data_IF_628309906624
#
_entry.id   IF_628309906624
#
_cell.length_a   1.000
_cell.length_b   1.000
_cell.length_c   1.000
_cell.angle_alpha   90.00
_cell.angle_beta   90.00
_cell.angle_gamma   90.00
#
_symmetry.space_group_name_H-M   'P 1'
#
loop_
_entity.id
_entity.type
_entity.pdbx_description
1 polymer ?
#
# COMPACT_ATOMS: atom_id res chain seq x y z
N UNK A 1 20.96 -1.13 -47.19
CA UNK A 1 20.82 -2.16 -46.51
C UNK A 1 20.74 -2.71 -45.18
N UNK A 2 19.51 -2.81 -44.46
CA UNK A 2 18.28 -2.14 -43.45
C UNK A 2 19.40 -2.98 -41.97
N UNK A 3 19.90 -2.21 -41.36
CA UNK A 3 20.12 -2.53 -39.59
C UNK A 3 18.96 -2.72 -38.73
N UNK A 4 17.88 -2.62 -38.80
CA UNK A 4 16.53 -2.47 -38.19
C UNK A 4 16.42 -3.67 -37.47
N UNK A 5 17.14 -5.29 -38.11
CA UNK A 5 16.57 -6.31 -37.65
C UNK A 5 17.41 -6.57 -36.47
N UNK A 6 17.93 -5.91 -35.43
CA UNK A 6 19.20 -6.62 -34.45
C UNK A 6 18.17 -6.76 -33.24
N UNK A 7 17.22 -5.63 -32.69
CA UNK A 7 16.50 -5.16 -31.62
C UNK A 7 15.62 -6.51 -30.94
N UNK A 8 15.56 -7.64 -31.46
CA UNK A 8 14.54 -8.81 -30.90
C UNK A 8 15.47 -9.99 -30.33
N UNK A 9 15.87 -10.23 -29.37
CA UNK A 9 17.30 -11.47 -28.89
C UNK A 9 16.27 -12.60 -28.48
N UNK A 10 16.19 -13.53 -29.99
CA UNK A 10 15.65 -15.24 -29.69
C UNK A 10 16.07 -16.21 -28.40
N UNK A 11 15.51 -16.41 -27.35
CA UNK A 11 16.10 -17.10 -26.66
C UNK A 11 15.24 -18.72 -26.93
N UNK A 12 16.15 -20.01 -26.65
CA UNK A 12 15.70 -21.27 -26.98
C UNK A 12 15.86 -21.93 -25.36
N UNK A 13 14.11 -21.93 -25.07
CA UNK A 13 13.78 -22.49 -23.65
C UNK A 13 13.58 -23.79 -23.83
N UNK A 14 14.04 -24.76 -23.17
CA UNK A 14 13.89 -26.25 -23.26
C UNK A 14 12.65 -26.39 -21.62
N UNK A 15 12.19 -27.23 -22.49
CA UNK A 15 10.42 -27.39 -21.76
C UNK A 15 10.18 -28.50 -20.97
N UNK A 16 9.05 -29.25 -20.20
CA UNK A 16 8.51 -30.69 -20.41
C UNK A 16 7.27 -30.05 -21.73
N UNK A 17 6.90 -31.11 -21.61
CA UNK A 17 6.00 -31.52 -22.37
C UNK A 17 4.48 -30.50 -22.34
N UNK A 18 3.90 -31.20 -20.69
CA UNK A 18 3.25 -30.90 -19.87
C UNK A 18 2.66 -29.66 -18.99
N UNK A 19 4.35 -28.85 -19.74
CA UNK A 19 4.55 -27.12 -19.16
C UNK A 19 3.91 -26.37 -20.42
N UNK A 20 4.75 -27.14 -21.96
CA UNK A 20 3.91 -26.44 -23.08
C UNK A 20 2.51 -26.51 -23.18
N UNK A 21 1.97 -27.81 -23.15
CA UNK A 21 0.61 -27.89 -22.89
C UNK A 21 0.03 -26.84 -21.97
N UNK A 22 0.12 -26.44 -20.87
CA UNK A 22 -0.19 -25.56 -19.72
C UNK A 22 -0.08 -24.06 -20.52
N UNK A 23 0.95 -23.57 -20.73
CA UNK A 23 1.23 -22.41 -21.71
C UNK A 23 0.50 -22.31 -23.15
N UNK A 24 0.05 -23.40 -23.59
CA UNK A 24 -0.82 -23.59 -25.16
C UNK A 24 -2.42 -22.85 -24.31
N UNK A 25 -3.06 -23.47 -23.49
CA UNK A 25 -4.43 -23.90 -22.61
C UNK A 25 -4.49 -22.26 -22.21
N UNK A 26 -3.11 -21.56 -21.75
CA UNK A 26 -3.31 -20.11 -20.40
C UNK A 26 -3.33 -19.05 -21.44
N UNK A 27 -2.54 -19.26 -22.61
CA UNK A 27 -2.35 -18.43 -23.91
C UNK A 27 -3.95 -18.01 -24.49
N UNK A 28 -4.33 -19.07 -25.04
CA UNK A 28 -5.67 -19.42 -25.45
C UNK A 28 -6.82 -18.72 -24.47
N UNK A 29 -6.39 -18.91 -23.07
CA UNK A 29 -7.56 -18.40 -22.37
C UNK A 29 -7.36 -16.46 -22.21
N UNK A 30 -6.07 -15.96 -22.52
CA UNK A 30 -5.70 -14.96 -22.60
C UNK A 30 -5.98 -14.37 -23.35
N UNK A 31 -6.31 -14.65 -24.78
CA UNK A 31 -6.28 -14.75 -26.55
C UNK A 31 -5.19 -14.06 -26.73
N UNK A 32 -3.91 -14.64 -26.28
CA UNK A 32 -2.14 -14.20 -26.33
C UNK A 32 -1.68 -14.83 -27.11
N UNK A 33 -0.79 -14.97 -27.97
CA UNK A 33 0.32 -15.96 -28.96
C UNK A 33 1.08 -16.73 -27.74
N UNK A 34 1.90 -17.50 -27.57
CA UNK A 34 2.49 -18.37 -27.00
C UNK A 34 3.89 -17.57 -26.48
N UNK A 35 4.37 -16.94 -27.58
CA UNK A 35 5.71 -15.90 -27.05
C UNK A 35 5.19 -14.78 -26.13
N UNK A 36 3.45 -14.31 -26.07
CA UNK A 36 3.23 -12.94 -25.64
C UNK A 36 2.84 -13.98 -24.26
N UNK A 37 2.50 -14.32 -23.99
CA UNK A 37 2.10 -15.51 -22.61
C UNK A 37 3.67 -15.52 -21.76
N UNK A 38 3.97 -16.32 -22.50
CA UNK A 38 5.52 -16.47 -21.93
C UNK A 38 6.54 -15.27 -21.46
N UNK A 39 6.25 -13.95 -22.30
CA UNK A 39 6.69 -12.63 -22.17
C UNK A 39 5.93 -12.04 -21.24
N UNK A 40 4.59 -11.81 -21.27
CA UNK A 40 4.12 -11.61 -20.41
C UNK A 40 4.41 -11.88 -18.86
N UNK A 41 4.53 -12.85 -18.35
CA UNK A 41 4.45 -13.73 -17.19
C UNK A 41 6.09 -13.84 -16.89
N UNK A 42 7.30 -13.35 -17.49
CA UNK A 42 8.52 -12.98 -16.66
C UNK A 42 8.52 -11.58 -16.96
N UNK A 43 7.99 -11.05 -17.66
CA UNK A 43 8.00 -9.18 -17.13
C UNK A 43 7.15 -9.20 -16.13
N UNK A 44 6.10 -9.81 -15.72
CA UNK A 44 5.49 -9.75 -14.20
C UNK A 44 6.42 -9.92 -13.15
N UNK A 45 7.06 -11.41 -13.02
CA UNK A 45 8.35 -12.01 -12.71
C UNK A 45 9.24 -11.13 -11.72
N UNK A 46 9.39 -10.35 -13.07
CA UNK A 46 10.42 -8.92 -12.39
C UNK A 46 9.55 -8.22 -11.71
N UNK A 47 8.74 -7.57 -12.16
CA UNK A 47 7.77 -6.68 -11.55
C UNK A 47 8.03 -6.95 -10.27
N UNK A 48 8.22 -5.94 -9.28
CA UNK A 48 8.16 -6.14 -7.87
C UNK A 48 7.09 -6.05 -7.08
N UNK A 49 6.59 -7.27 -7.00
CA UNK A 49 5.71 -7.75 -6.12
C UNK A 49 5.54 -7.26 -4.79
N UNK A 50 5.56 -6.17 -4.04
CA UNK A 50 5.45 -5.83 -3.18
C UNK A 50 4.83 -6.99 -2.25
N UNK A 51 5.23 -8.08 -1.37
CA UNK A 51 4.99 -8.96 -0.79
C UNK A 51 3.46 -8.69 -0.40
N UNK A 52 2.11 -9.18 -0.79
CA UNK A 52 1.13 -8.87 -0.21
C UNK A 52 1.10 -9.25 1.31
N UNK A 53 2.09 -9.72 1.98
CA UNK A 53 2.05 -9.59 3.86
C UNK A 53 2.80 -8.18 4.30
N UNK A 54 3.59 -8.05 3.25
CA UNK A 54 4.18 -6.70 3.27
C UNK A 54 3.23 -5.34 3.66
N UNK A 55 2.46 -5.23 2.57
CA UNK A 55 1.08 -4.56 2.77
C UNK A 55 0.44 -4.61 3.97
N UNK A 56 0.41 -5.85 4.29
CA UNK A 56 -0.90 -5.70 5.19
C UNK A 56 -0.17 -5.41 6.70
N UNK A 57 0.91 -6.36 6.89
CA UNK A 57 1.93 -5.49 7.97
C UNK A 57 1.76 -3.84 8.07
N UNK A 58 2.26 -3.86 7.11
CA UNK A 58 2.66 -1.68 7.23
C UNK A 58 1.21 -1.62 7.32
N UNK A 59 -0.18 -1.99 6.63
CA UNK A 59 -1.31 -1.11 7.41
C UNK A 59 -1.92 -1.61 8.59
N UNK A 60 -1.73 -2.66 9.32
CA UNK A 60 -1.90 -3.00 10.54
C UNK A 60 -0.97 -1.75 11.57
N UNK A 61 0.33 -2.08 11.24
CA UNK A 61 0.89 -0.92 11.96
C UNK A 61 0.68 0.32 11.93
N UNK A 62 0.24 0.98 10.83
CA UNK A 62 -0.58 2.15 10.52
C UNK A 62 -1.61 2.29 11.50
N UNK A 63 -2.61 1.35 11.30
CA UNK A 63 -4.11 1.36 12.59
C UNK A 63 -4.27 1.23 13.63
N UNK A 64 -2.90 0.54 14.33
CA UNK A 64 -2.50 0.29 15.45
C UNK A 64 -1.77 1.76 16.21
N UNK A 65 -0.94 2.61 15.26
CA UNK A 65 -0.46 4.10 15.32
C UNK A 65 -1.36 5.20 15.56
N UNK A 66 -2.70 4.97 14.56
CA UNK A 66 -3.73 6.01 14.60
C UNK A 66 -4.24 5.43 15.79
N UNK A 67 -4.40 4.40 15.89
CA UNK A 67 -5.59 4.01 17.31
C UNK A 67 -4.52 4.77 18.92
N UNK A 68 -3.31 4.56 18.91
CA UNK A 68 -2.66 4.81 20.11
C UNK A 68 -2.47 7.08 20.03
N UNK A 69 -2.50 7.20 18.78
CA UNK A 69 -2.66 8.72 18.02
C UNK A 69 -4.12 9.44 19.27
N UNK A 70 -5.08 8.18 18.62
CA UNK A 70 -6.77 8.79 19.19
C UNK A 70 -6.74 8.88 20.85
N UNK A 71 -6.13 7.93 21.10
CA UNK A 71 -5.79 7.34 23.08
C UNK A 71 -4.82 9.01 23.84
N UNK A 72 -3.57 9.21 22.61
CA UNK A 72 -2.74 10.48 22.82
C UNK A 72 -3.78 11.81 22.75
N UNK A 73 -4.71 11.82 22.06
CA UNK A 73 -5.86 13.08 21.98
C UNK A 73 -6.60 13.18 23.09
N UNK A 74 -6.95 11.84 23.61
CA UNK A 74 -8.13 12.65 24.52
C UNK A 74 -7.43 12.50 25.57
N UNK A 75 -6.22 11.70 26.05
CA UNK A 75 -5.79 12.29 27.31
C UNK A 75 -5.46 13.20 26.97
N UNK A 76 -4.83 14.20 26.41
CA UNK A 76 -4.14 15.55 25.63
C UNK A 76 -5.46 16.62 26.42
N UNK A 77 -7.05 15.87 25.73
CA UNK A 77 -8.24 16.75 26.10
C UNK A 77 -8.33 16.96 27.44
N UNK A 78 -8.27 15.32 28.12
CA UNK A 78 -8.65 15.60 29.44
C UNK A 78 -7.63 15.93 30.56
N UNK A 79 -6.21 16.32 29.91
CA UNK A 79 -5.34 17.05 30.93
C UNK A 79 -5.72 18.72 31.15
N UNK A 80 -6.33 18.77 29.05
CA UNK A 80 -6.65 20.57 29.24
C UNK A 80 -7.47 20.84 29.65
N UNK A 81 -8.97 20.14 29.69
CA UNK A 81 -9.82 20.21 31.04
C UNK A 81 -9.27 20.69 32.64
N UNK A 82 -8.76 19.43 32.72
CA UNK A 82 -7.96 19.73 34.25
C UNK A 82 -7.50 20.64 34.97
N UNK A 83 -6.70 21.53 33.63
CA UNK A 83 -5.80 22.81 33.92
C UNK A 83 -7.33 23.47 34.06
N UNK A 84 -7.97 24.18 32.48
CA UNK A 84 -9.25 24.75 32.69
C UNK A 84 -9.88 24.69 33.59
N UNK A 85 -10.10 23.63 34.98
CA UNK A 85 -10.81 23.23 36.00
C UNK A 85 -10.51 23.90 37.17
N UNK A 86 -8.87 24.37 37.44
CA UNK A 86 -8.11 24.82 38.13
C UNK A 86 -8.01 26.15 37.74
N UNK A 87 -8.50 27.30 37.21
CA UNK A 87 -8.61 28.91 36.37
C UNK A 87 -10.04 29.17 36.41
N UNK A 88 -9.98 30.30 37.48
CA UNK A 88 -11.26 31.21 37.23
C UNK A 88 -11.73 31.20 36.02
N UNK A 89 -12.91 31.49 35.96
CA UNK A 89 -14.08 31.77 35.44
C UNK A 89 -14.02 32.98 34.16
N UNK A 90 -13.35 33.72 34.71
CA UNK A 90 -13.35 35.29 33.94
C UNK A 90 -11.94 34.78 33.40
N UNK A 91 -11.25 34.01 33.50
CA UNK A 91 -9.73 33.87 33.15
C UNK A 91 -9.96 33.72 31.16
N UNK A 92 -9.10 34.49 30.53
CA UNK A 92 -9.34 34.08 29.16
C UNK A 92 -8.28 32.80 29.11
N UNK A 93 -7.30 32.34 29.32
CA UNK A 93 -7.41 31.51 29.38
C UNK A 93 -7.62 30.14 29.23
N UNK A 94 -9.06 29.74 30.21
CA UNK A 94 -9.90 28.96 30.27
C UNK A 94 -10.48 29.25 29.09
N UNK A 95 -11.05 30.16 28.44
CA UNK A 95 -11.68 30.01 27.17
C UNK A 95 -11.20 29.74 26.43
N UNK A 96 -10.08 30.34 26.23
CA UNK A 96 -9.54 29.57 24.78
C UNK A 96 -9.05 27.92 25.15
N UNK A 97 -9.06 27.27 26.11
CA UNK A 97 -8.41 26.29 26.14
C UNK A 97 -9.78 24.98 26.01
N UNK A 98 -11.25 25.35 26.54
CA UNK A 98 -12.26 24.98 26.10
C UNK A 98 -12.30 24.87 24.40
N UNK A 99 -12.07 26.23 24.35
CA UNK A 99 -12.46 26.63 22.54
C UNK A 99 -11.74 25.18 22.01
N UNK A 100 -10.37 25.30 22.28
CA UNK A 100 -9.41 24.53 21.34
C UNK A 100 -10.35 22.85 21.58
N UNK A 101 -10.44 22.39 22.40
CA UNK A 101 -11.34 21.50 22.60
C UNK A 101 -12.12 21.46 21.76
N UNK A 102 -13.15 22.06 21.68
CA UNK A 102 -14.33 21.69 21.08
C UNK A 102 -14.17 22.11 19.31
N UNK A 103 -12.85 22.79 18.80
CA UNK A 103 -12.65 22.85 17.61
C UNK A 103 -11.93 21.61 17.21
N UNK A 104 -11.53 20.36 17.62
CA UNK A 104 -11.26 18.90 17.43
C UNK A 104 -12.12 17.71 17.96
N UNK A 105 -13.33 18.41 18.58
CA UNK A 105 -14.26 17.00 18.26
C UNK A 105 -15.39 17.46 16.80
#
# INVERSE_FOLDING_TARGET
MSEDQNSVVTLKVRVSPEFREKIVNTAKANNRSMNQEIVARLEKSFENNIPSTLVSEYMQAVEEKNDMIKKQLEISNLLVLKLAEKLPDDDPSKSRMLELINQLN
#
